data_IF_787622331438
#
_entry.id   IF_787622331438
#
_cell.length_a   1.000
_cell.length_b   1.000
_cell.length_c   1.000
_cell.angle_alpha   90.00
_cell.angle_beta   90.00
_cell.angle_gamma   90.00
#
_symmetry.space_group_name_H-M   'P 1'
#
loop_
_entity.id
_entity.type
_entity.pdbx_description
1 polymer ?
#
# COMPACT_ATOMS: atom_id res chain seq x y z
N UNK A 1 3.76 5.25 -15.79
CA UNK A 1 2.09 5.98 -15.62
C UNK A 1 1.42 5.74 -14.03
N UNK A 2 0.38 5.91 -14.03
CA UNK A 2 -0.01 6.17 -13.01
C UNK A 2 -1.67 5.42 -13.09
N UNK A 3 -1.75 4.82 -11.81
CA UNK A 3 -3.62 4.31 -11.81
C UNK A 3 -4.28 4.67 -10.19
N UNK A 4 -5.07 4.85 -9.85
CA UNK A 4 -5.37 5.69 -8.80
C UNK A 4 -7.10 5.05 -9.37
N UNK A 5 -7.26 4.29 -7.70
CA UNK A 5 -9.25 3.70 -7.69
C UNK A 5 -9.41 3.81 -6.62
N UNK A 6 -10.43 3.78 -5.99
CA UNK A 6 -11.15 3.85 -5.06
C UNK A 6 -12.80 3.07 -4.73
N UNK A 7 -13.14 2.25 -3.37
CA UNK A 7 -14.86 1.89 -3.15
C UNK A 7 -14.72 2.12 -2.20
N UNK A 8 -15.92 2.91 -2.20
CA UNK A 8 -16.61 2.86 -1.01
C UNK A 8 -17.16 2.43 -0.26
N UNK A 9 -18.08 1.33 -0.55
CA UNK A 9 -18.65 0.18 -0.12
C UNK A 9 -17.91 -0.53 0.81
N UNK A 10 -16.42 -0.22 0.99
CA UNK A 10 -15.62 -1.06 1.72
C UNK A 10 -15.08 -0.08 3.03
N UNK A 11 -15.65 0.90 3.16
CA UNK A 11 -15.41 2.31 4.11
C UNK A 11 -15.18 1.22 5.72
N UNK A 12 -16.27 0.29 5.70
CA UNK A 12 -16.34 -0.05 7.11
C UNK A 12 -14.78 -1.16 7.00
N UNK A 13 -14.10 -1.77 6.46
CA UNK A 13 -12.88 -2.41 6.54
C UNK A 13 -12.38 -1.89 7.67
N UNK A 14 -11.97 -0.69 7.11
CA UNK A 14 -10.75 0.00 7.99
C UNK A 14 -11.17 1.58 8.44
N UNK A 15 -11.32 2.01 9.79
CA UNK A 15 -12.33 3.13 9.60
C UNK A 15 -12.23 4.00 10.75
N UNK A 16 -11.97 5.24 11.38
CA UNK A 16 -12.17 6.07 12.36
C UNK A 16 -13.44 6.52 12.91
N UNK A 17 -14.38 6.20 13.42
CA UNK A 17 -15.56 6.50 13.55
C UNK A 17 -16.10 7.59 14.14
N UNK A 18 -15.40 8.23 15.15
CA UNK A 18 -15.39 9.51 15.87
C UNK A 18 -14.67 10.34 15.56
N UNK A 19 -14.81 11.72 16.15
CA UNK A 19 -13.78 12.88 15.69
C UNK A 19 -14.29 13.62 14.26
N UNK A 20 -15.21 13.19 13.52
CA UNK A 20 -15.65 13.92 12.23
C UNK A 20 -17.12 14.37 12.60
N UNK A 21 -17.68 14.73 11.98
CA UNK A 21 -19.26 15.76 12.16
C UNK A 21 -20.07 14.64 12.09
N UNK A 22 -20.32 12.95 11.62
CA UNK A 22 -20.87 11.81 12.23
C UNK A 22 -21.03 11.94 13.29
N UNK A 23 -20.01 11.97 13.90
CA UNK A 23 -19.67 11.32 15.98
C UNK A 23 -18.82 12.26 15.84
N UNK A 24 -19.01 14.11 16.94
CA UNK A 24 -18.52 14.66 17.09
C UNK A 24 -17.82 14.08 18.58
N UNK A 25 -16.65 15.05 18.79
CA UNK A 25 -16.23 14.70 20.03
C UNK A 25 -17.12 14.88 21.42
N UNK A 26 -17.16 14.01 22.43
CA UNK A 26 -18.26 14.00 23.34
C UNK A 26 -17.89 12.82 24.44
N UNK A 27 -18.18 12.75 25.72
CA UNK A 27 -18.51 11.81 26.81
C UNK A 27 -19.20 10.57 26.01
N UNK A 28 -19.81 10.18 25.27
CA UNK A 28 -20.54 9.34 24.74
C UNK A 28 -19.43 8.83 23.65
N UNK A 29 -18.78 9.42 23.00
CA UNK A 29 -18.46 8.90 21.77
C UNK A 29 -16.85 8.64 21.95
N UNK A 30 -16.53 8.92 23.20
CA UNK A 30 -15.27 8.44 24.12
C UNK A 30 -15.48 6.90 24.93
N UNK A 31 -16.76 7.36 25.81
CA UNK A 31 -17.21 5.65 26.35
C UNK A 31 -17.30 4.58 25.34
N UNK A 32 -17.88 5.02 24.19
CA UNK A 32 -18.03 4.21 22.98
C UNK A 32 -16.69 3.89 22.16
N UNK A 33 -15.48 4.72 22.59
CA UNK A 33 -14.27 4.04 21.96
C UNK A 33 -14.26 4.49 20.53
N UNK A 34 -15.52 5.32 20.01
CA UNK A 34 -15.56 5.75 18.94
C UNK A 34 -13.95 6.16 17.99
N UNK A 35 -12.98 6.90 18.86
CA UNK A 35 -12.17 7.50 18.20
C UNK A 35 -10.81 6.47 18.04
N UNK A 36 -10.82 5.48 18.10
CA UNK A 36 -10.20 4.38 18.09
C UNK A 36 -9.89 3.53 16.67
N UNK A 37 -9.15 3.50 16.24
CA UNK A 37 -9.31 2.94 14.47
C UNK A 37 -10.11 1.43 14.66
N UNK A 38 -11.20 1.23 14.02
CA UNK A 38 -11.78 -0.28 13.71
C UNK A 38 -11.55 -1.08 12.06
N UNK A 39 -11.10 -2.38 12.56
CA UNK A 39 -10.30 -2.63 11.13
C UNK A 39 -11.06 -4.16 11.83
N UNK A 40 -11.65 -4.83 10.39
CA UNK A 40 -11.66 -5.94 9.95
C UNK A 40 -10.37 -6.81 9.64
N UNK A 41 -9.41 -7.11 10.07
CA UNK A 41 -8.31 -7.17 9.79
C UNK A 41 -8.28 -8.33 8.75
N UNK A 42 -8.88 -9.95 8.92
CA UNK A 42 -8.35 -10.51 7.89
C UNK A 42 -9.65 -10.53 6.62
N UNK A 43 -10.76 -9.68 6.68
CA UNK A 43 -11.23 -9.36 5.08
C UNK A 43 -10.06 -7.81 4.73
N UNK A 44 -9.52 -6.97 5.33
CA UNK A 44 -8.70 -6.08 4.94
C UNK A 44 -7.50 -6.71 4.13
N UNK A 45 -7.02 -7.83 5.03
CA UNK A 45 -5.82 -8.19 4.35
C UNK A 45 -6.32 -9.26 3.04
N UNK A 46 -7.41 -10.05 3.09
CA UNK A 46 -7.85 -10.80 1.77
C UNK A 46 -7.94 -9.82 0.50
N UNK A 47 -8.80 -8.32 0.75
CA UNK A 47 -8.93 -7.38 -0.34
C UNK A 47 -7.99 -7.16 -0.08
N UNK A 48 -6.94 -6.56 0.27
CA UNK A 48 -5.55 -6.01 0.22
C UNK A 48 -4.62 -6.49 -0.95
N UNK A 49 -4.47 -7.84 -0.62
CA UNK A 49 -3.82 -8.75 -1.39
C UNK A 49 -4.04 -8.88 -2.85
N UNK A 50 -5.38 -9.10 -3.43
CA UNK A 50 -6.04 -9.27 -4.50
C UNK A 50 -6.00 -7.76 -4.90
N UNK A 51 -6.32 -6.53 -4.44
CA UNK A 51 -6.13 -5.24 -4.87
C UNK A 51 -4.74 -5.29 -5.20
N UNK A 52 -3.87 -5.18 -4.98
CA UNK A 52 -2.57 -4.52 -5.08
C UNK A 52 -2.02 -5.49 -6.38
N UNK A 53 -2.47 -6.88 -6.04
CA UNK A 53 -1.41 -7.77 -7.32
C UNK A 53 -2.11 -7.30 -8.41
N UNK A 54 -3.51 -7.40 -8.83
CA UNK A 54 -4.65 -6.64 -10.03
C UNK A 54 -3.89 -5.62 -10.13
N UNK A 55 -4.05 -4.52 -9.06
CA UNK A 55 -3.13 -3.42 -9.74
C UNK A 55 -2.03 -3.42 -10.32
N UNK A 56 -0.97 -3.81 -9.91
CA UNK A 56 0.01 -4.24 -10.28
C UNK A 56 0.48 -4.79 -11.80
N UNK A 57 0.00 -6.45 -11.94
CA UNK A 57 -0.45 -6.50 -13.02
C UNK A 57 -1.03 -6.14 -14.14
N UNK A 58 -2.41 -5.03 -13.97
CA UNK A 58 -2.55 -4.43 -14.71
C UNK A 58 -1.47 -3.07 -15.22
N UNK A 59 -1.10 -2.67 -13.93
CA UNK A 59 -0.09 -1.48 -14.52
C UNK A 59 1.13 -1.73 -14.96
N UNK A 60 1.39 -3.16 -14.87
CA UNK A 60 2.65 -3.99 -15.96
C UNK A 60 1.80 -3.88 -17.62
N UNK A 61 0.84 -4.79 -17.76
CA UNK A 61 0.66 -5.34 -18.94
C UNK A 61 -0.08 -3.79 -19.87
N UNK A 62 -0.83 -2.57 -18.88
CA UNK A 62 -0.95 -1.88 -20.36
C UNK A 62 0.59 -1.00 -20.39
N UNK A 63 1.31 -1.25 -19.66
CA UNK A 63 2.98 -0.54 -19.94
C UNK A 63 3.57 -1.56 -21.09
N UNK A 64 2.83 -2.98 -21.17
CA UNK A 64 3.79 -3.63 -22.08
C UNK A 64 5.31 -4.34 -21.13
N UNK A 65 5.19 -4.35 -19.83
CA UNK A 65 5.94 -4.99 -19.24
C UNK A 65 5.73 -6.54 -18.86
N UNK A 66 6.70 -7.38 -18.98
CA UNK A 66 6.63 -8.52 -17.52
C UNK A 66 7.09 -7.90 -16.37
N UNK A 67 6.93 -8.83 -15.12
CA UNK A 67 7.07 -8.63 -14.00
C UNK A 67 8.45 -8.77 -14.11
N UNK A 68 9.27 -9.47 -14.13
CA UNK A 68 10.61 -9.45 -14.20
C UNK A 68 11.32 -8.41 -14.76
N UNK A 69 10.46 -7.54 -15.47
CA UNK A 69 11.48 -6.06 -15.85
C UNK A 69 11.33 -5.65 -14.57
N UNK A 70 10.61 -5.35 -13.81
CA UNK A 70 10.80 -4.49 -12.92
C UNK A 70 11.76 -4.88 -11.66
N UNK A 71 12.99 -3.65 -11.76
CA UNK A 71 14.12 -3.65 -10.93
C UNK A 71 13.31 -3.80 -9.63
N UNK A 72 12.12 -2.84 -9.25
CA UNK A 72 12.31 -3.05 -7.52
C UNK A 72 10.91 -2.52 -7.32
N UNK A 73 10.16 -3.21 -6.66
CA UNK A 73 8.70 -2.54 -6.00
C UNK A 73 8.67 -2.12 -4.89
N UNK A 74 8.26 -1.00 -4.58
CA UNK A 74 8.04 -0.27 -3.51
C UNK A 74 7.36 -0.13 -3.12
N UNK A 75 6.44 -0.99 -1.72
CA UNK A 75 5.10 -1.08 -1.47
C UNK A 75 4.69 -0.18 -0.22
N UNK A 76 3.26 0.24 0.21
CA UNK A 76 2.80 0.53 0.93
C UNK A 76 3.46 -0.26 2.57
N UNK A 77 4.45 0.29 3.59
CA UNK A 77 4.92 -0.94 4.51
C UNK A 77 3.79 -0.72 5.62
N UNK A 78 2.42 -1.30 5.61
CA UNK A 78 1.52 -1.72 5.97
C UNK A 78 2.03 -2.56 7.41
N UNK A 79 1.86 -3.85 6.56
CA UNK A 79 2.21 -5.51 7.08
C UNK A 79 3.05 -6.20 6.30
N UNK A 80 4.00 -6.80 6.69
CA UNK A 80 4.60 -7.90 5.84
C UNK A 80 4.16 -9.06 4.97
N UNK A 81 3.26 -9.34 6.21
CA UNK A 81 2.40 -10.53 4.89
C UNK A 81 1.70 -9.95 3.86
N UNK A 82 1.20 -8.76 3.47
CA UNK A 82 0.93 -7.68 2.68
C UNK A 82 1.62 -8.22 1.28
N UNK A 83 3.42 -7.18 1.80
CA UNK A 83 3.82 -7.38 1.07
C UNK A 83 4.67 -8.55 0.55
N UNK A 84 4.70 -9.13 1.50
CA UNK A 84 5.43 -10.42 0.97
C UNK A 84 4.05 -11.36 0.35
N UNK A 85 3.22 -11.58 0.78
CA UNK A 85 1.68 -12.11 -0.11
C UNK A 85 1.84 -11.73 -1.73
N UNK A 86 1.99 -10.22 -1.90
CA UNK A 86 1.88 -9.59 -2.79
C UNK A 86 2.90 -9.81 -4.30
N UNK A 87 4.20 -9.78 -3.60
CA UNK A 87 5.27 -9.99 -4.29
C UNK A 87 5.08 -11.70 -4.62
N UNK A 88 4.92 -12.31 -3.47
CA UNK A 88 4.67 -13.67 -4.24
C UNK A 88 3.96 -14.06 -5.26
N UNK A 89 2.82 -13.39 -5.67
CA UNK A 89 1.67 -13.03 -6.72
C UNK A 89 2.47 -12.98 -7.73
N UNK A 90 2.84 -11.23 -7.62
CA UNK A 90 3.68 -11.28 -8.97
C UNK A 90 4.86 -11.82 -9.52
N UNK A 91 4.77 -12.98 -8.72
CA UNK A 91 6.42 -13.70 -8.91
C UNK A 91 7.38 -12.93 -8.61
N UNK A 92 7.63 -12.07 -8.39
CA UNK A 92 8.72 -11.29 -7.71
C UNK A 92 9.63 -11.78 -7.13
N UNK A 93 11.15 -11.93 -6.59
CA UNK A 93 11.85 -12.80 -5.63
C UNK A 93 12.05 -11.54 -4.55
N UNK A 94 12.33 -12.01 -3.00
CA UNK A 94 12.59 -10.86 -2.21
C UNK A 94 13.42 -9.83 -2.48
N UNK A 95 14.67 -9.89 -3.14
CA UNK A 95 15.45 -8.62 -3.61
C UNK A 95 14.93 -7.95 -4.52
N UNK A 96 14.15 -7.79 -5.13
CA UNK A 96 13.55 -7.13 -5.92
C UNK A 96 12.25 -6.12 -5.14
N UNK A 97 12.43 -6.35 -3.79
CA UNK A 97 11.14 -5.82 -3.32
C UNK A 97 11.97 -4.98 -2.02
N UNK A 98 11.62 -3.73 -1.72
CA UNK A 98 12.22 -2.68 -0.89
C UNK A 98 11.08 -2.83 0.44
N UNK A 99 11.92 -3.05 1.85
CA UNK A 99 11.07 -3.70 2.55
C UNK A 99 12.18 -2.73 3.93
N UNK A 100 11.32 -2.04 4.87
CA UNK A 100 12.52 -0.86 5.90
C UNK A 100 10.64 -0.77 6.91
N UNK A 101 9.74 -1.69 6.77
CA UNK A 101 9.03 -1.41 7.97
C UNK A 101 9.21 -2.01 9.06
N UNK A 102 10.46 -2.48 9.58
CA UNK A 102 11.07 -2.91 10.62
C UNK A 102 11.70 -2.02 11.28
N UNK A 103 11.98 -0.69 10.74
CA UNK A 103 12.58 0.46 11.20
C UNK A 103 11.66 1.16 11.83
N UNK A 104 10.55 1.56 11.03
CA UNK A 104 10.15 2.25 11.25
C UNK A 104 8.41 2.34 11.51
N UNK A 105 7.75 1.00 11.51
CA UNK A 105 6.35 0.55 11.21
C UNK A 105 5.92 1.28 10.19
N UNK A 106 4.12 1.10 10.19
CA UNK A 106 3.78 2.03 9.35
C UNK A 106 3.42 3.39 9.74
N UNK A 107 4.11 3.80 8.37
CA UNK A 107 3.90 5.25 8.60
C UNK A 107 2.85 6.05 7.78
N UNK A 108 1.68 4.95 7.64
CA UNK A 108 1.20 5.61 6.53
C UNK A 108 1.32 5.83 5.42
N UNK A 109 1.06 7.45 4.69
CA UNK A 109 0.91 7.36 3.39
C UNK A 109 2.68 8.44 3.61
N UNK A 110 3.32 8.11 4.53
CA UNK A 110 5.08 8.65 4.68
C UNK A 110 5.48 7.31 4.27
N UNK A 111 5.23 6.31 4.21
CA UNK A 111 6.02 4.95 3.98
C UNK A 111 6.28 4.80 2.57
N UNK A 112 6.11 5.07 1.43
CA UNK A 112 6.30 5.25 0.10
C UNK A 112 7.90 6.10 0.07
N UNK A 113 7.22 7.34 0.66
CA UNK A 113 8.35 8.02 0.42
C UNK A 113 9.64 7.82 1.14
N UNK A 114 9.69 7.49 2.08
CA UNK A 114 10.79 7.31 2.76
C UNK A 114 11.37 5.93 2.28
N UNK A 115 10.92 5.20 1.71
CA UNK A 115 10.67 3.53 1.48
C UNK A 115 12.03 3.89 -0.13
N UNK A 116 11.13 5.04 -0.40
CA UNK A 116 12.07 5.37 -1.97
C UNK A 116 13.11 6.19 -1.30
N UNK A 117 13.34 6.91 -0.79
CA UNK A 117 14.40 7.76 -0.49
C UNK A 117 15.64 6.80 0.48
N UNK A 118 15.13 5.64 0.95
CA UNK A 118 15.86 5.15 1.02
C UNK A 118 16.86 4.03 0.27
N UNK A 119 15.64 3.55 -0.77
CA UNK A 119 16.24 2.67 -1.58
C UNK A 119 17.21 3.67 -2.31
N UNK A 120 17.04 4.81 -3.05
CA UNK A 120 18.55 5.75 -3.56
C UNK A 120 19.10 5.97 -2.77
N UNK A 121 19.15 6.21 -1.58
CA UNK A 121 20.06 6.31 -1.17
C UNK A 121 21.12 5.18 -0.65
N UNK A 122 20.56 3.93 -0.69
CA UNK A 122 21.21 2.19 -0.66
C UNK A 122 21.63 2.40 -2.00
N UNK A 123 21.50 3.01 -3.35
CA UNK A 123 21.97 2.67 -4.72
C UNK A 123 21.03 1.21 -5.28
N UNK A 124 19.67 1.30 -4.81
CA UNK A 124 18.99 0.14 -5.45
C UNK A 124 17.67 0.28 -6.45
N UNK A 125 17.96 1.98 -6.25
CA UNK A 125 17.26 2.72 -8.06
C UNK A 125 18.85 3.31 -9.03
N UNK A 126 18.31 2.33 -9.98
CA UNK A 126 19.12 2.49 -11.78
C UNK A 126 18.74 3.47 -12.62
N UNK A 127 19.01 4.16 -12.82
CA UNK A 127 18.61 5.13 -13.82
C UNK A 127 18.43 4.15 -15.40
N UNK A 128 17.34 4.30 -15.87
CA UNK A 128 16.48 4.23 -16.60
C UNK A 128 15.87 2.60 -16.32
N UNK A 129 15.77 2.29 -15.31
CA UNK A 129 15.08 0.81 -14.81
C UNK A 129 13.91 1.38 -13.92
N UNK A 130 13.19 0.05 -14.41
CA UNK A 130 11.36 -0.21 -14.09
C UNK A 130 11.29 0.23 -12.13
N UNK A 131 10.81 1.34 -11.75
CA UNK A 131 10.41 0.91 -10.88
C UNK A 131 8.87 1.12 -10.01
N UNK A 132 8.17 0.19 -9.48
CA UNK A 132 6.95 0.49 -8.93
C UNK A 132 6.83 0.44 -7.92
N UNK A 133 5.70 1.87 -7.79
CA UNK A 133 5.45 1.92 -6.25
C UNK A 133 3.70 1.64 -6.02
N UNK A 134 3.55 1.12 -5.35
CA UNK A 134 1.44 0.21 -5.29
C UNK A 134 1.60 1.15 -3.53
N UNK A 135 0.32 1.23 -3.40
CA UNK A 135 -0.68 1.86 -2.34
C UNK A 135 -1.77 1.09 -1.71
N UNK A 136 -2.15 0.52 -0.92
CA UNK A 136 -3.73 0.40 -0.57
C UNK A 136 -3.60 1.24 0.82
N UNK A 137 -5.20 2.30 1.14
CA UNK A 137 -5.21 2.55 2.14
C UNK A 137 -6.86 3.05 2.57
N UNK A 138 -7.30 3.29 4.14
CA UNK A 138 -8.75 3.98 3.74
C UNK A 138 -9.42 4.47 3.13
N UNK A 139 -10.45 3.86 3.00
CA UNK A 139 -12.06 4.50 1.98
C UNK A 139 -12.54 3.23 1.58
N UNK A 140 -12.45 2.10 0.88
CA UNK A 140 -10.93 1.75 0.33
C UNK A 140 -10.35 2.66 -0.77
N UNK A 141 -8.89 2.75 -0.58
CA UNK A 141 -8.52 2.94 -1.96
C UNK A 141 -7.04 2.51 -2.13
N UNK A 142 -6.21 2.78 -3.28
CA UNK A 142 -5.28 2.13 -3.80
C UNK A 142 -4.87 2.45 -5.53
N UNK A 143 -3.81 2.73 -5.16
CA UNK A 143 -2.47 3.21 -6.58
C UNK A 143 -1.46 2.43 -6.77
N UNK A 144 -0.97 2.54 -7.74
CA UNK A 144 -0.09 2.62 -8.40
C UNK A 144 0.92 3.70 -9.21
N UNK A 145 2.25 3.58 -9.35
CA UNK A 145 2.71 4.46 -10.06
C UNK A 145 4.07 3.67 -10.48
N UNK A 146 4.39 3.45 -12.07
CA UNK A 146 5.56 2.99 -12.69
C UNK A 146 6.36 4.07 -13.18
N UNK A 147 7.37 4.08 -12.43
CA UNK A 147 8.61 5.01 -12.85
C UNK A 147 9.24 4.00 -14.00
N UNK A 148 9.73 5.19 -14.56
CA UNK A 148 11.63 4.68 -15.17
C UNK A 148 12.05 5.62 -14.02
N UNK A 149 12.58 5.35 -13.68
CA UNK A 149 13.99 6.28 -12.85
C UNK A 149 14.86 6.88 -13.68
#
# INVERSE_FOLDING_TARGET
STHIYSDGSLSDLISLPGGGSQYPCSKETILKRLHFMKMKGNETFKVAVRTLEQLATRTLEENNLEPSQLSLLIPHQANLRIIHATAKRLGLPPEKVFINIEKYGNTSAASIPIALDEAVLSGKCTEGEYILLEAFGGGLTWASALLRW
#
